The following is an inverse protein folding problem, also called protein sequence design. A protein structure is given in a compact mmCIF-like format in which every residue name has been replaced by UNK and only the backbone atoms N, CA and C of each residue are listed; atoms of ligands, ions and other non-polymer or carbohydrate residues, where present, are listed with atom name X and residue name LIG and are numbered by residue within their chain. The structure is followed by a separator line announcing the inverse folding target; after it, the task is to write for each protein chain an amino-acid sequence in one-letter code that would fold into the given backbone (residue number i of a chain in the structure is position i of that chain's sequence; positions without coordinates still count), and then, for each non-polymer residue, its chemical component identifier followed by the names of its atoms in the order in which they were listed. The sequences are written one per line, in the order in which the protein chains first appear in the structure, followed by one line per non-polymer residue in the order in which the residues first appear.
data_IF_509618105112
#
_entry.id   IF_509618105112
#
_cell.length_a   1.000
_cell.length_b   1.000
_cell.length_c   1.000
_cell.angle_alpha   90.00
_cell.angle_beta   90.00
_cell.angle_gamma   90.00
#
_symmetry.space_group_name_H-M   'P 1'
#
loop_
_entity.id
_entity.type
_entity.pdbx_description
1 polymer ?
#
# COMPACT_ATOMS: atom_id res chain seq x y z
N UNK A 1 2.50 1.62 5.06
CA UNK A 1 2.19 0.53 3.89
C UNK A 1 3.23 0.00 3.40
N UNK A 2 2.50 -1.02 2.57
CA UNK A 2 3.83 -1.67 1.73
C UNK A 2 3.79 -1.67 0.08
N UNK A 3 3.42 -0.56 -0.24
CA UNK A 3 3.84 -0.19 -1.66
C UNK A 3 4.83 -0.13 -1.63
N UNK A 4 5.87 0.15 -1.32
CA UNK A 4 7.53 0.61 -1.07
C UNK A 4 7.43 -1.47 -1.88
N UNK A 5 7.47 -2.06 -1.09
CA UNK A 5 7.69 -3.79 -1.57
C UNK A 5 7.41 -3.86 -3.13
N UNK A 6 6.15 -3.32 -3.75
CA UNK A 6 5.39 -3.28 -5.30
C UNK A 6 6.77 -2.07 -5.80
N UNK A 7 6.98 -0.83 -5.40
CA UNK A 7 7.59 -0.09 -6.20
C UNK A 7 9.08 -0.92 -6.31
N UNK A 8 9.41 -1.80 -5.69
CA UNK A 8 11.01 -2.63 -5.67
C UNK A 8 10.44 -3.54 -6.41
N UNK A 9 9.47 -3.70 -6.97
CA UNK A 9 9.44 -5.14 -8.05
C UNK A 9 8.46 -6.36 -7.23
N UNK A 10 8.65 -6.32 -6.38
CA UNK A 10 7.40 -7.34 -5.45
C UNK A 10 5.57 -7.42 -6.38
N UNK A 11 5.73 -8.84 -5.81
CA UNK A 11 4.13 -9.03 -6.64
C UNK A 11 3.53 -9.77 -5.15
N UNK A 12 2.10 -9.56 -5.46
CA UNK A 12 1.11 -9.93 -4.40
C UNK A 12 0.36 -11.45 -4.52
N UNK A 13 0.45 -12.02 -3.47
CA UNK A 13 -0.35 -13.76 -3.65
C UNK A 13 -1.29 -13.57 -2.93
N UNK A 14 -2.12 -14.26 -2.97
CA UNK A 14 -2.91 -15.05 -2.06
C UNK A 14 -2.99 -16.08 -1.09
N UNK A 15 -3.93 -16.57 -0.74
CA UNK A 15 -3.14 -17.78 0.52
C UNK A 15 -3.23 -19.29 -0.36
N UNK A 16 -3.36 -19.53 -1.14
CA UNK A 16 -3.24 -20.63 -2.47
C UNK A 16 -1.79 -20.00 -3.12
N UNK A 17 -1.20 -19.16 -3.15
CA UNK A 17 -0.02 -18.70 -3.56
C UNK A 17 0.07 -18.33 -5.27
N UNK A 18 -1.17 -17.57 -5.67
CA UNK A 18 -1.00 -17.08 -6.46
C UNK A 18 -1.80 -15.80 -6.93
N UNK A 19 -1.10 -15.31 -7.85
CA UNK A 19 -1.07 -13.74 -8.38
C UNK A 19 -2.90 -13.45 -8.61
N UNK A 20 -3.25 -12.93 -7.99
CA UNK A 20 -4.41 -12.34 -8.32
C UNK A 20 -5.13 -11.00 -9.51
N UNK A 21 -4.34 -10.22 -9.41
CA UNK A 21 -4.07 -8.67 -9.68
C UNK A 21 -2.85 -8.50 -10.35
N UNK A 22 -3.03 -7.26 -11.24
CA UNK A 22 -1.67 -6.53 -11.55
C UNK A 22 -1.48 -5.59 -9.88
N UNK A 23 -0.25 -5.91 -9.61
CA UNK A 23 0.58 -5.80 -8.41
C UNK A 23 0.87 -4.03 -8.33
N UNK A 24 0.95 -3.77 -9.57
CA UNK A 24 1.17 -2.28 -9.66
C UNK A 24 0.17 -1.46 -10.05
N UNK A 25 -1.72 -1.97 -9.89
CA UNK A 25 -2.00 -0.47 -9.94
C UNK A 25 -2.10 0.67 -9.48
N UNK A 26 -2.19 1.82 -10.26
CA UNK A 26 -2.43 2.87 -9.22
C UNK A 26 -3.84 3.22 -8.22
N UNK A 27 -4.50 2.95 -9.00
CA UNK A 27 -6.07 3.10 -8.22
C UNK A 27 -5.91 1.57 -7.32
N UNK A 28 -5.81 2.30 -5.96
CA UNK A 28 -5.98 1.74 -4.61
C UNK A 28 -7.11 1.46 -4.28
N UNK A 29 -8.29 1.59 -4.77
CA UNK A 29 -9.83 1.13 -4.15
C UNK A 29 -10.07 0.10 -4.94
N UNK A 30 -9.57 -0.15 -6.43
CA UNK A 30 -9.19 -1.23 -7.23
C UNK A 30 -8.56 -2.37 -6.82
N UNK A 31 -7.41 -2.35 -6.01
CA UNK A 31 -6.61 -3.38 -5.74
C UNK A 31 -7.20 -3.70 -3.91
N UNK A 32 -7.73 -2.96 -3.39
CA UNK A 32 -8.98 -3.37 -1.97
C UNK A 32 -9.56 -4.18 -2.64
N UNK A 33 -10.45 -4.06 -3.62
CA UNK A 33 -11.02 -4.63 -3.84
C UNK A 33 -11.00 -6.48 -4.79
N UNK A 34 -9.79 -6.25 -5.37
CA UNK A 34 -9.57 -7.38 -5.24
C UNK A 34 -8.91 -8.52 -4.48
N UNK A 35 -8.36 -7.77 -3.38
CA UNK A 35 -7.77 -8.26 -2.23
C UNK A 35 -9.08 -8.60 -0.90
N UNK A 36 -10.09 -7.89 -1.27
CA UNK A 36 -10.98 -8.55 -0.69
C UNK A 36 -11.90 -9.99 -1.27
N UNK A 37 -11.66 -9.88 -2.02
CA UNK A 37 -12.26 -11.35 -3.41
C UNK A 37 -11.16 -12.26 -2.74
N UNK A 38 -9.93 -12.39 -2.30
CA UNK A 38 -9.40 -13.43 -1.84
C UNK A 38 -9.86 -13.82 -0.67
N UNK A 39 -9.71 -15.06 -0.54
CA UNK A 39 -9.62 -15.91 0.66
C UNK A 39 -9.26 -15.04 2.00
N UNK A 40 -10.61 -15.37 2.78
CA UNK A 40 -10.15 -14.54 3.94
C UNK A 40 -9.45 -13.13 3.98
N UNK A 41 -9.70 -12.39 2.54
CA UNK A 41 -9.36 -10.97 2.38
C UNK A 41 -7.59 -10.98 2.33
N UNK A 42 -7.12 -12.00 2.98
CA UNK A 42 -5.78 -12.00 3.17
C UNK A 42 -4.83 -12.29 1.97
N UNK A 43 -3.38 -11.33 1.84
CA UNK A 43 -2.91 -11.98 0.59
C UNK A 43 -1.41 -11.25 1.57
N UNK A 44 -0.43 -11.88 0.89
CA UNK A 44 1.36 -11.46 1.00
C UNK A 44 1.48 -10.71 -0.58
N UNK A 45 2.78 -9.77 0.26
CA UNK A 45 3.84 -9.22 -1.25
C UNK A 45 5.19 -9.84 -1.10
N UNK A 46 5.44 -10.67 -1.66
CA UNK A 46 6.88 -11.14 -2.00
C UNK A 46 7.81 -9.98 -2.82
N UNK A 47 9.02 -10.51 -2.29
CA UNK A 47 10.46 -9.64 -2.68
C UNK A 47 10.96 -10.43 -2.91
N UNK A 48 12.43 -10.20 -3.14
CA UNK A 48 13.45 -11.12 -3.14
C UNK A 48 14.68 -10.06 -2.33
N UNK A 49 16.00 -10.89 -2.35
CA UNK A 49 17.26 -10.13 -1.83
C UNK A 49 17.44 -8.40 -2.68
N UNK A 50 17.09 -8.68 -3.88
CA UNK A 50 17.62 -7.53 -4.66
C UNK A 50 16.90 -6.49 -4.46
N UNK A 51 15.21 -6.78 -4.28
CA UNK A 51 14.13 -5.74 -3.98
C UNK A 51 14.54 -4.91 -2.60
N UNK A 52 14.76 -5.92 -1.61
CA UNK A 52 15.14 -5.35 -0.39
C UNK A 52 16.29 -4.88 -0.49
N UNK A 53 17.12 -4.96 -0.59
CA UNK A 53 18.82 -3.90 -0.99
C UNK A 53 18.71 -2.39 -1.68
N UNK A 54 17.57 -2.67 -2.56
CA UNK A 54 17.28 -1.58 -3.41
C UNK A 54 16.18 -0.25 -2.48
N UNK A 55 15.61 -0.42 -1.35
CA UNK A 55 14.77 0.47 -0.69
C UNK A 55 15.72 0.28 0.99
N UNK A 56 16.00 1.55 1.39
CA UNK A 56 16.09 1.86 3.15
C UNK A 56 14.79 1.66 3.58
N UNK A 57 13.94 2.20 2.83
CA UNK A 57 12.34 2.09 3.57
C UNK A 57 11.93 0.50 3.92
N UNK A 58 12.02 -0.34 3.35
CA UNK A 58 12.24 -1.69 3.42
C UNK A 58 12.91 -2.50 4.33
N UNK A 59 14.20 -2.20 4.13
CA UNK A 59 15.22 -2.55 5.69
C UNK A 59 14.88 -2.16 6.31
N UNK A 60 14.15 -0.86 6.61
CA UNK A 60 13.60 -0.67 7.96
C UNK A 60 12.56 -1.60 8.53
N UNK A 61 11.38 -1.56 7.76
CA UNK A 61 10.55 -2.70 8.22
C UNK A 61 10.91 -3.90 8.41
N UNK A 62 11.79 -4.65 7.20
CA UNK A 62 12.55 -5.96 7.59
C UNK A 62 13.10 -5.97 9.26
N UNK A 63 13.93 -4.83 10.13
CA UNK A 63 14.00 -4.50 11.13
C UNK A 63 13.36 -4.47 12.14
N UNK A 64 12.13 -3.87 11.70
CA UNK A 64 10.71 -3.76 12.55
C UNK A 64 9.88 -4.86 12.71
N UNK A 65 10.19 -6.42 11.81
CA UNK A 65 9.45 -7.82 12.05
C UNK A 65 8.47 -7.75 11.28
N UNK A 66 8.29 -6.64 9.88
CA UNK A 66 7.17 -6.92 8.89
C UNK A 66 7.24 -8.16 8.06
N UNK A 67 8.54 -8.28 8.14
CA UNK A 67 8.60 -9.39 7.04
C UNK A 67 9.52 -10.91 7.47
N UNK A 68 8.55 -12.19 6.84
CA UNK A 68 9.49 -13.33 7.09
C UNK A 68 10.60 -13.38 6.57
N UNK A 69 11.84 -14.29 6.50
CA UNK A 69 12.45 -14.26 5.82
C UNK A 69 12.97 -15.85 5.51
N UNK A 70 12.95 -15.99 3.84
CA UNK A 70 13.63 -17.56 3.64
C UNK A 70 14.66 -17.41 2.89
N UNK A 71 15.59 -19.00 2.86
CA UNK A 71 16.88 -18.76 1.91
C UNK A 71 16.17 -19.30 0.30
N UNK A 72 15.03 -20.22 0.48
CA UNK A 72 14.80 -20.40 -0.82
C UNK A 72 12.42 -20.14 -0.75
N UNK A 73 12.32 -20.06 -2.12
CA UNK A 73 10.70 -20.20 -1.71
C UNK A 73 9.84 -20.98 -1.20
N UNK A 74 9.97 -22.57 -1.01
CA UNK A 74 9.33 -23.17 -0.69
C UNK A 74 9.76 -23.01 0.86
N UNK A 75 10.77 -22.60 1.41
CA UNK A 75 10.95 -22.55 2.66
C UNK A 75 10.18 -21.36 3.13
N UNK A 76 10.11 -20.12 2.33
CA UNK A 76 9.29 -18.74 2.27
C UNK A 76 7.60 -19.20 2.58
N UNK A 77 7.17 -20.48 1.89
CA UNK A 77 5.75 -20.61 1.62
C UNK A 77 5.29 -21.50 3.00
N UNK A 78 6.65 -22.58 3.37
CA UNK A 78 6.13 -23.43 4.53
C UNK A 78 5.81 -22.00 5.88
N UNK A 79 6.95 -21.16 5.85
CA UNK A 79 6.64 -20.36 6.90
C UNK A 79 5.77 -19.56 7.01
N UNK A 80 4.63 -18.84 6.15
CA UNK A 80 3.78 -17.75 5.75
C UNK A 80 2.35 -18.56 5.52
N UNK A 81 2.53 -20.12 5.60
CA UNK A 81 1.72 -21.64 5.74
C UNK A 81 0.66 -20.87 3.96
N UNK A 82 1.35 -21.19 3.11
CA UNK A 82 0.77 -21.25 1.87
C UNK A 82 1.40 -22.39 0.86
N UNK A 83 0.79 -23.03 -0.36
CA UNK A 83 1.55 -23.71 -0.97
C UNK A 83 2.46 -24.02 -1.51
N UNK A 84 3.74 -24.74 -1.15
CA UNK A 84 5.12 -24.34 -1.94
C UNK A 84 5.07 -24.82 -3.42
N UNK A 85 4.25 -25.50 -4.13
CA UNK A 85 4.55 -25.75 -5.14
C UNK A 85 3.90 -24.94 -5.80
N UNK A 86 2.49 -24.07 -5.40
CA UNK A 86 1.90 -23.05 -6.28
C UNK A 86 2.95 -21.67 -6.43
N UNK A 87 3.74 -21.44 -4.78
CA UNK A 87 4.07 -20.41 -4.82
C UNK A 87 5.22 -20.14 -5.85
N UNK A 88 6.02 -21.75 -5.54
CA UNK A 88 7.41 -21.92 -6.96
C UNK A 88 6.99 -21.46 -8.02
N UNK A 89 5.55 -22.07 -9.20
CA UNK A 89 5.13 -21.70 -9.87
C UNK A 89 4.83 -20.84 -10.14
N UNK A 90 4.39 -19.65 -9.73
CA UNK A 90 3.79 -18.59 -9.68
C UNK A 90 4.81 -17.83 -9.62
N UNK A 91 5.92 -17.78 -9.27
CA UNK A 91 7.60 -17.05 -8.87
C UNK A 91 7.98 -17.44 -10.75
N UNK A 92 8.05 -18.76 -10.45
CA UNK A 92 8.75 -18.85 -12.25
C UNK A 92 8.08 -18.21 -13.40
N UNK A 93 6.55 -18.15 -13.24
CA UNK A 93 5.64 -17.84 -14.43
C UNK A 93 5.90 -16.28 -14.55
N UNK A 94 6.15 -15.44 -13.43
CA UNK A 94 6.45 -13.96 -13.19
C UNK A 94 7.67 -13.73 -13.77
N UNK A 95 8.96 -14.01 -13.38
CA UNK A 95 10.44 -14.55 -13.92
C UNK A 95 10.41 -14.42 -15.24
N UNK A 96 9.65 -15.30 -15.85
CA UNK A 96 9.39 -15.06 -17.32
C UNK A 96 8.83 -14.04 -18.05
N UNK A 97 7.92 -13.34 -17.14
CA UNK A 97 6.99 -12.43 -17.81
C UNK A 97 8.36 -10.88 -17.87
N UNK A 98 9.44 -11.06 -16.57
CA UNK A 98 10.19 -10.05 -16.31
C UNK A 98 11.40 -10.22 -17.51
N UNK A 99 11.81 -11.50 -17.79
CA UNK A 99 12.76 -11.21 -18.88
C UNK A 99 12.14 -11.01 -19.95
N UNK A 100 10.77 -11.20 -20.65
CA UNK A 100 10.74 -10.85 -21.90
C UNK A 100 9.78 -9.38 -21.88
N UNK A 101 9.69 -8.86 -20.35
CA UNK A 101 9.43 -7.40 -20.55
C UNK A 101 7.60 -6.94 -20.55
N UNK A 102 6.75 -8.64 -20.50
CA UNK A 102 5.54 -8.47 -20.44
C UNK A 102 4.90 -9.39 -20.16
N UNK A 103 4.33 -9.05 -18.72
CA UNK A 103 2.94 -9.33 -17.74
C UNK A 103 2.05 -10.20 -18.91
N UNK A 104 1.60 -11.32 -19.07
CA UNK A 104 1.31 -11.57 -20.04
C UNK A 104 -0.55 -12.23 -19.23
N UNK A 105 -0.31 -12.23 -17.76
CA UNK A 105 -1.69 -12.65 -16.61
C UNK A 105 -2.06 -10.92 -16.65
N UNK A 106 -1.99 -10.30 -15.52
CA UNK A 106 -2.41 -9.14 -15.60
C UNK A 106 -2.21 -7.71 -15.79
N UNK A 107 -1.14 -7.93 -16.90
CA UNK A 107 -0.84 -6.63 -17.62
C UNK A 107 0.29 -5.49 -16.86
N UNK A 108 0.90 -5.87 -16.22
CA UNK A 108 1.78 -4.95 -15.14
C UNK A 108 2.65 -4.80 -16.21
N UNK A 109 2.95 -3.21 -16.38
CA UNK A 109 4.57 -2.52 -17.61
C UNK A 109 5.16 -2.00 -16.76
N UNK A 110 5.02 -1.55 -15.45
CA UNK A 110 6.03 -0.85 -14.43
C UNK A 110 6.27 -1.58 -13.42
N UNK A 111 7.37 -1.34 -13.03
CA UNK A 111 8.56 -1.79 -11.89
C UNK A 111 8.36 -3.33 -11.72
N UNK A 112 8.61 -3.95 -13.11
CA UNK A 112 9.23 -5.32 -13.16
C UNK A 112 10.65 -5.22 -13.01
N UNK A 113 11.33 -4.84 -11.83
CA UNK A 113 12.38 -5.23 -11.15
C UNK A 113 13.33 -6.36 -11.23
N UNK A 114 12.45 -7.57 -10.95
CA UNK A 114 13.05 -8.76 -10.43
C UNK A 114 12.71 -9.78 -11.12
N UNK A 115 13.64 -10.29 -11.30
CA UNK A 115 12.58 -11.98 -11.12
C UNK A 115 12.85 -13.57 -10.44
N UNK A 116 13.14 -12.44 -9.02
CA UNK A 116 13.23 -13.37 -8.06
C UNK A 116 14.43 -14.24 -8.33
N UNK A 117 15.34 -13.66 -8.45
CA UNK A 117 17.14 -14.69 -8.58
C UNK A 117 17.95 -14.56 -7.36
N UNK A 118 17.84 -13.84 -6.57
CA UNK A 118 18.38 -13.27 -5.43
C UNK A 118 17.84 -13.36 -4.15
N UNK A 119 18.33 -14.25 -3.34
CA UNK A 119 18.06 -14.91 -1.98
C UNK A 119 19.11 -13.92 -1.44
N UNK A 120 18.31 -13.71 -0.09
CA UNK A 120 17.36 -14.22 0.48
C UNK A 120 15.77 -13.92 0.25
N UNK A 121 14.94 -14.34 0.60
CA UNK A 121 13.29 -14.11 0.34
C UNK A 121 12.23 -13.79 1.33
N UNK A 122 11.44 -12.71 0.93
CA UNK A 122 10.72 -12.10 1.69
C UNK A 122 9.50 -11.79 1.92
N UNK A 123 8.41 -12.34 2.80
CA UNK A 123 7.10 -12.50 2.71
C UNK A 123 6.49 -11.28 3.55
N UNK A 124 5.66 -10.37 3.35
CA UNK A 124 4.65 -9.68 4.35
C UNK A 124 3.38 -9.50 4.09
N UNK A 125 2.56 -10.16 5.40
CA UNK A 125 1.27 -9.87 5.21
C UNK A 125 0.30 -8.96 4.87
N UNK A 126 -0.46 -8.48 4.22
CA UNK A 126 -1.10 -7.71 4.03
C UNK A 126 -3.10 -7.71 3.96
N UNK A 127 -3.48 -6.40 4.79
CA UNK A 127 -4.76 -6.57 4.41
C UNK A 127 -5.41 -5.04 3.75
N UNK A 128 -5.94 -5.11 3.42
CA UNK A 128 -7.10 -3.77 2.42
C UNK A 128 -7.20 -2.99 3.70
N UNK A 129 -6.57 -1.67 3.46
CA UNK A 129 -7.31 -1.00 4.62
C UNK A 129 -7.37 0.36 4.48
N UNK A 130 -8.24 1.29 5.48
CA UNK A 130 -8.35 2.83 4.87
C UNK A 130 -6.85 3.50 5.30
N UNK A 131 -6.43 4.46 4.16
CA UNK A 131 -5.12 4.94 4.86
C UNK A 131 -5.59 6.24 4.81
N UNK A 132 -7.20 6.77 4.34
CA UNK A 132 -7.55 8.33 4.38
C UNK A 132 -8.82 8.49 4.36
N UNK A 133 -9.42 9.69 5.22
CA UNK A 133 -11.01 9.45 4.62
C UNK A 133 -11.76 10.50 4.07
N UNK A 134 -12.29 10.27 3.12
CA UNK A 134 -13.17 11.59 2.52
C UNK A 134 -14.19 12.13 3.04
N UNK A 135 -14.22 13.33 3.34
CA UNK A 135 -14.66 14.11 3.76
C UNK A 135 -14.83 14.22 5.41
N UNK A 136 -15.24 14.75 5.89
CA UNK A 136 -15.22 15.42 7.18
C UNK A 136 -15.73 16.22 7.79
N UNK A 137 -15.16 17.23 8.75
CA UNK A 137 -16.07 18.15 9.45
C UNK A 137 -16.62 19.52 8.68
N UNK A 138 -17.53 19.66 8.22
CA UNK A 138 -17.32 20.83 7.72
C UNK A 138 -17.57 22.29 8.30
N UNK A 139 -16.55 22.55 7.27
CA UNK A 139 -16.16 24.00 7.82
C UNK A 139 -16.69 25.11 6.83
N UNK A 140 -16.27 26.98 7.42
CA UNK A 140 -16.62 27.80 5.95
C UNK A 140 -15.11 28.10 6.24
N UNK A 141 -14.97 29.57 5.02
CA UNK A 141 -13.95 29.43 4.04
C UNK A 141 -12.40 30.68 5.20
N UNK A 142 -12.98 29.74 7.03
CA UNK A 142 -12.06 30.63 7.76
C UNK A 142 -11.84 29.24 9.05
N UNK A 143 -12.19 27.77 7.95
CA UNK A 143 -12.02 27.06 8.81
C UNK A 143 -12.46 26.50 10.14
N UNK A 144 -13.41 27.50 10.52
CA UNK A 144 -14.54 27.45 11.25
C UNK A 144 -16.05 26.60 11.33
N UNK A 145 -15.99 25.80 12.02
CA UNK A 145 -16.67 24.49 11.87
C UNK A 145 -18.45 24.99 12.15
N UNK A 146 -18.94 24.46 11.08
CA UNK A 146 -20.23 24.85 10.71
C UNK A 146 -21.10 23.69 10.85
N UNK A 147 -22.76 24.21 11.44
CA UNK A 147 -23.82 23.30 12.16
C UNK A 147 -24.12 22.61 10.68
N UNK A 148 -24.82 21.47 10.32
CA UNK A 148 -26.23 21.02 9.52
C UNK A 148 -26.60 22.23 8.86
N UNK A 149 -27.03 23.32 9.77
CA UNK A 149 -27.98 24.66 9.24
C UNK A 149 -27.13 25.14 9.07
N UNK A 150 -26.13 25.30 8.84
CA UNK A 150 -25.02 26.09 8.18
C UNK A 150 -24.29 27.28 9.38
N UNK A 151 -24.81 27.31 10.20
CA UNK A 151 -24.30 28.27 11.38
C UNK A 151 -22.71 27.55 12.16
N UNK A 152 -22.19 28.59 11.97
CA UNK A 152 -20.66 28.72 12.71
C UNK A 152 -20.81 28.13 13.94
N UNK A 153 -20.08 27.38 14.33
CA UNK A 153 -20.10 27.20 15.97
C UNK A 153 -18.63 27.86 16.74
N UNK A 154 -19.06 29.15 17.21
CA UNK A 154 -18.20 29.95 17.71
C UNK A 154 -16.60 29.23 18.54
N UNK A 155 -15.81 29.93 18.56
CA UNK A 155 -14.50 29.46 18.47
C UNK A 155 -13.80 27.61 18.43
N UNK A 156 -14.34 27.41 17.31
CA UNK A 156 -14.48 25.62 16.53
C UNK A 156 -13.56 25.69 15.36
N UNK A 157 -12.46 25.66 15.58
CA UNK A 157 -12.36 25.02 14.64
C UNK A 157 -11.31 24.03 13.55
N UNK A 158 -11.40 23.42 12.37
CA UNK A 158 -11.06 22.05 11.77
C UNK A 158 -10.49 22.13 10.82
N UNK A 159 -8.81 21.58 10.62
CA UNK A 159 -8.05 22.09 9.87
C UNK A 159 -7.05 20.61 9.38
N UNK A 160 -6.98 20.26 7.93
CA UNK A 160 -6.43 19.24 7.76
C UNK A 160 -7.29 17.96 7.44
N UNK A 161 -6.94 17.23 7.21
CA UNK A 161 -7.52 15.94 6.89
C UNK A 161 -8.88 15.90 7.85
N UNK A 162 -8.97 16.20 8.81
CA UNK A 162 -10.27 16.49 9.65
C UNK A 162 -11.40 17.09 9.01
N UNK A 163 -10.97 17.83 7.53
CA UNK A 163 -11.67 19.16 7.17
C UNK A 163 -11.90 17.88 5.64
N UNK A 164 -12.40 18.20 4.52
CA UNK A 164 -12.82 17.83 3.23
C UNK A 164 -11.36 16.90 2.37
N UNK A 165 -10.11 17.51 2.76
CA UNK A 165 -9.45 17.10 2.08
C UNK A 165 -7.67 16.58 2.49
N UNK A 166 -7.40 15.71 2.41
CA UNK A 166 -6.42 15.35 2.75
C UNK A 166 -4.97 16.16 2.23
N UNK A 167 -3.60 15.57 2.43
CA UNK A 167 -2.34 16.35 1.93
C UNK A 167 -2.01 17.14 2.69
N UNK A 168 -0.77 17.09 2.48
CA UNK A 168 0.22 18.47 3.25
C UNK A 168 0.29 19.80 2.94
N UNK A 169 -0.42 19.62 1.52
CA UNK A 169 -0.91 21.43 0.91
C UNK A 169 -1.67 21.91 1.47
N UNK A 170 -2.84 21.09 1.68
CA UNK A 170 -4.44 21.36 2.34
C UNK A 170 -4.15 21.30 3.99
N UNK A 171 -3.35 20.91 4.60
CA UNK A 171 -2.54 21.13 6.16
C UNK A 171 -2.36 21.90 6.46
N UNK A 172 -1.29 22.83 5.63
CA UNK A 172 -0.55 23.89 5.89
C UNK A 172 -1.27 25.33 5.36
N UNK A 173 -2.01 24.91 3.90
CA UNK A 173 -2.72 26.19 3.93
C UNK A 173 -4.12 26.06 4.87
N UNK A 174 -4.75 25.37 5.31
CA UNK A 174 -6.05 25.40 6.34
C UNK A 174 -5.35 25.81 7.23
N UNK A 175 -4.70 25.12 8.07
CA UNK A 175 -3.81 25.71 9.25
C UNK A 175 -3.50 27.08 8.94
N UNK A 176 -3.14 27.50 8.19
CA UNK A 176 -2.55 29.14 8.21
C UNK A 176 -3.59 29.87 8.08
N UNK A 177 -4.80 29.63 7.43
CA UNK A 177 -6.35 30.31 7.41
C UNK A 177 -6.94 30.29 8.70
N UNK A 178 -6.81 29.06 9.43
CA UNK A 178 -7.27 29.18 10.47
C UNK A 178 -6.82 30.23 11.82
N UNK A 179 -5.40 30.13 11.61
CA UNK A 179 -4.73 31.28 12.81
C UNK A 179 -4.57 32.39 12.69
N UNK A 180 -4.45 33.16 10.68
CA UNK A 180 -4.97 33.94 10.35
C UNK A 180 -6.35 35.04 11.22
N UNK A 181 -7.11 33.86 11.04
CA UNK A 181 -8.64 34.41 10.85
C UNK A 181 -8.54 34.63 12.92
N UNK A 182 -7.93 33.52 13.49
CA UNK A 182 -7.91 33.89 15.09
C UNK A 182 -7.51 34.97 15.55
N UNK A 183 -6.26 35.30 14.60
CA UNK A 183 -5.35 36.70 15.28
C UNK A 183 -5.76 38.14 14.48
N UNK A 184 -6.60 38.18 13.34
CA UNK A 184 -7.29 39.16 13.45
C UNK A 184 -8.65 39.55 14.47
N UNK A 185 -9.58 38.44 15.29
CA UNK A 185 -9.74 38.98 16.28
C UNK A 185 -9.73 39.88 17.59
#
# INVERSE_FOLDING_TARGET
SMSAARLEGGIMVNLKGERFCNDYWPDYTKMAKAMLEQPEGKSFVIIDGKSMKASKRLQSFLKSGYFVEAQTIPELAQKIGIPPENLEKTIKRYAEFVRNGKDLDFGRSINMKTDFSTPPYYASAILPGTQVSVGGVDVNDFMQCVKADGKVIPNLYAVGELTYDSGTPHGVWSGRRAAEHILSK
#
